data_IF_795914780353
#
_entry.id   IF_795914780353
#
_cell.length_a   1.000
_cell.length_b   1.000
_cell.length_c   1.000
_cell.angle_alpha   90.00
_cell.angle_beta   90.00
_cell.angle_gamma   90.00
#
_symmetry.space_group_name_H-M   'P 1'
#
loop_
_entity.id
_entity.type
_entity.pdbx_description
1 polymer ?
#
# COMPACT_ATOMS: atom_id res chain seq x y z
N UNK A 1 0.16 9.81 31.44
CA UNK A 1 -0.67 8.24 31.15
C UNK A 1 -1.56 8.49 29.81
N UNK A 2 -0.88 8.05 28.70
CA UNK A 2 -0.34 8.13 27.10
C UNK A 2 -0.33 7.16 26.17
N UNK A 3 -1.27 6.55 25.51
CA UNK A 3 -0.43 5.90 24.17
C UNK A 3 -0.84 4.87 23.72
N UNK A 4 -1.51 3.57 24.39
CA UNK A 4 -1.82 2.34 23.85
C UNK A 4 -2.74 2.70 22.90
N UNK A 5 -3.80 3.24 23.21
CA UNK A 5 -5.00 3.24 22.56
C UNK A 5 -4.63 4.50 21.29
N UNK A 6 -3.84 5.92 21.45
CA UNK A 6 -3.49 6.68 20.33
C UNK A 6 -2.49 6.10 19.00
N UNK A 7 -1.78 4.79 19.75
CA UNK A 7 -1.09 4.03 19.13
C UNK A 7 -1.80 3.36 18.01
N UNK A 8 -2.48 2.51 18.50
CA UNK A 8 -3.19 1.61 17.94
C UNK A 8 -4.13 2.56 17.36
N UNK A 9 -5.06 3.59 17.00
CA UNK A 9 -5.60 4.27 16.66
C UNK A 9 -4.90 4.62 15.70
N UNK A 10 -3.83 5.25 15.76
CA UNK A 10 -2.69 5.77 14.78
C UNK A 10 -2.42 4.92 13.45
N UNK A 11 -1.94 3.79 13.82
CA UNK A 11 -1.89 2.02 12.98
C UNK A 11 -2.88 2.09 11.97
N UNK A 12 -4.31 1.71 12.82
CA UNK A 12 -4.99 1.63 12.28
C UNK A 12 -5.75 2.52 10.97
N UNK A 13 -5.53 3.62 11.35
CA UNK A 13 -5.47 5.23 10.15
C UNK A 13 -4.35 4.73 8.89
N UNK A 14 -3.46 4.69 9.29
CA UNK A 14 -2.31 4.66 8.62
C UNK A 14 -2.75 2.90 7.98
N UNK A 15 -2.91 1.84 8.42
CA UNK A 15 -3.95 0.98 7.19
C UNK A 15 -4.72 0.58 6.50
N UNK A 16 -5.77 1.77 6.98
CA UNK A 16 -6.99 1.90 6.15
C UNK A 16 -6.61 2.64 4.99
N UNK A 17 -5.60 4.03 5.06
CA UNK A 17 -5.17 4.60 4.41
C UNK A 17 -4.08 3.77 3.10
N UNK A 18 -3.52 2.80 3.45
CA UNK A 18 -2.57 1.74 2.80
C UNK A 18 -3.55 0.95 1.76
N UNK A 19 -4.87 0.40 2.25
CA UNK A 19 -5.73 -0.45 1.68
C UNK A 19 -6.81 0.71 0.93
N UNK A 20 -6.75 1.95 1.48
CA UNK A 20 -7.82 2.65 0.43
C UNK A 20 -6.25 3.11 -0.85
N UNK A 21 -5.42 3.26 -0.91
CA UNK A 21 -4.21 3.47 -1.84
C UNK A 21 -3.92 2.07 -2.77
N UNK A 22 -4.20 1.37 -2.05
CA UNK A 22 -3.75 -0.19 -3.12
C UNK A 22 -5.05 -0.01 -3.66
N UNK A 23 -6.55 -0.11 -3.23
CA UNK A 23 -7.30 -0.63 -3.54
C UNK A 23 -7.82 0.18 -5.00
N UNK A 24 -7.43 1.99 -4.78
CA UNK A 24 -8.03 2.60 -5.47
C UNK A 24 -7.13 2.76 -6.50
N UNK A 25 -5.78 2.67 -6.32
CA UNK A 25 -4.59 2.67 -7.14
C UNK A 25 -4.25 1.41 -8.21
N UNK A 26 -5.30 -0.43 -7.74
CA UNK A 26 -5.62 -0.85 -8.52
C UNK A 26 -6.89 -0.74 -9.40
N UNK A 27 -7.36 -0.05 -8.73
CA UNK A 27 -8.61 0.22 -9.78
C UNK A 27 -8.21 1.29 -10.72
N UNK A 28 -7.52 2.12 -10.48
CA UNK A 28 -7.28 3.13 -11.68
C UNK A 28 -6.32 2.39 -12.64
N UNK A 29 -5.55 1.47 -12.31
CA UNK A 29 -4.54 0.90 -13.25
C UNK A 29 -5.43 -0.16 -14.14
N UNK A 30 -6.38 -0.76 -13.67
CA UNK A 30 -7.22 -1.65 -14.30
C UNK A 30 -7.87 -0.50 -15.31
N UNK A 31 -8.55 -0.08 -14.76
CA UNK A 31 -9.45 0.85 -15.87
C UNK A 31 -8.62 1.84 -17.15
N UNK A 32 -6.83 1.93 -16.82
CA UNK A 32 -6.33 3.11 -17.85
C UNK A 32 -5.56 1.67 -18.57
N UNK A 33 -5.17 0.48 -17.75
CA UNK A 33 -4.74 -0.91 -18.90
C UNK A 33 -6.07 -1.28 -19.94
N UNK A 34 -7.33 -1.29 -19.18
CA UNK A 34 -8.40 -1.60 -20.29
C UNK A 34 -8.62 -0.26 -21.33
N UNK A 35 -8.61 0.62 -21.21
CA UNK A 35 -9.01 2.13 -21.98
C UNK A 35 -7.81 1.34 -23.07
N UNK A 36 -6.48 1.10 -22.61
CA UNK A 36 -5.23 1.12 -23.91
C UNK A 36 -4.85 -0.43 -24.45
N UNK A 37 -6.06 -0.98 -24.07
CA UNK A 37 -6.31 -2.53 -24.71
C UNK A 37 -5.13 -3.73 -23.81
N UNK A 38 -4.53 -3.35 -22.52
CA UNK A 38 -3.09 -4.24 -21.95
C UNK A 38 -4.12 -4.99 -20.56
N UNK A 39 -2.78 -5.90 -20.35
CA UNK A 39 -3.30 -6.56 -19.47
C UNK A 39 -3.72 -5.77 -17.83
N UNK A 40 -4.80 -6.23 -17.91
CA UNK A 40 -5.48 -5.64 -16.36
C UNK A 40 -4.77 -6.06 -15.37
N UNK A 41 -4.11 -7.18 -15.29
CA UNK A 41 -3.28 -7.53 -14.32
C UNK A 41 -2.19 -6.56 -13.96
N UNK A 42 -1.66 -6.27 -14.73
CA UNK A 42 -0.05 -5.29 -15.09
C UNK A 42 -0.51 -3.93 -15.00
N UNK A 43 -1.82 -3.70 -15.29
CA UNK A 43 -2.05 -2.41 -15.24
C UNK A 43 -2.74 -2.13 -13.60
N UNK A 44 -3.00 -3.26 -12.61
CA UNK A 44 -3.24 -3.00 -11.22
C UNK A 44 -2.30 -2.68 -10.51
N UNK A 45 -1.10 -3.90 -10.78
CA UNK A 45 0.44 -3.91 -10.10
C UNK A 45 0.97 -2.09 -10.18
N UNK A 46 0.61 -1.53 -11.40
CA UNK A 46 1.52 -0.57 -11.88
C UNK A 46 0.45 0.58 -11.02
N UNK A 47 -1.19 0.30 -11.32
CA UNK A 47 -1.51 1.54 -10.34
C UNK A 47 -1.59 1.30 -8.98
N UNK A 48 -1.24 0.18 -7.97
CA UNK A 48 -1.12 0.18 -6.99
C UNK A 48 0.21 0.74 -6.63
N UNK A 49 1.63 0.63 -7.43
CA UNK A 49 3.01 1.18 -7.77
C UNK A 49 3.12 2.58 -7.45
N UNK A 50 2.25 3.07 -8.41
CA UNK A 50 1.89 4.49 -8.22
C UNK A 50 1.29 5.29 -7.26
N UNK A 51 0.36 4.79 -6.71
CA UNK A 51 -0.81 5.37 -5.59
C UNK A 51 0.41 5.08 -4.20
N UNK A 52 0.83 4.36 -4.05
CA UNK A 52 1.92 4.33 -3.12
C UNK A 52 3.20 5.06 -3.18
N UNK A 53 3.67 5.12 -4.45
CA UNK A 53 4.76 6.13 -4.76
C UNK A 53 4.22 7.59 -4.59
N UNK A 54 3.37 7.89 -4.39
CA UNK A 54 2.31 9.24 -4.22
C UNK A 54 2.13 9.68 -2.85
N UNK A 55 1.61 8.63 -2.07
CA UNK A 55 1.35 8.36 -0.91
C UNK A 55 3.03 8.43 -0.30
N UNK A 56 4.12 8.09 -0.97
CA UNK A 56 5.48 7.91 -0.01
C UNK A 56 6.04 9.76 -0.48
N UNK A 57 5.84 9.89 -1.67
CA UNK A 57 6.01 11.53 -2.14
C UNK A 57 5.29 12.73 -0.90
N UNK A 58 3.95 12.40 -0.53
CA UNK A 58 3.43 13.04 0.20
C UNK A 58 3.27 12.91 1.62
N UNK A 59 3.25 12.07 1.99
CA UNK A 59 3.30 10.89 3.26
C UNK A 59 4.03 12.26 4.20
N UNK A 60 4.07 13.25 5.19
CA UNK A 60 5.10 13.59 5.83
C UNK A 60 6.66 12.72 6.38
N UNK A 61 7.49 13.66 6.40
CA UNK A 61 8.85 12.45 6.74
C UNK A 61 8.81 11.58 7.81
N UNK A 62 8.48 11.68 8.72
CA UNK A 62 8.27 10.86 9.85
C UNK A 62 7.90 9.25 9.96
N UNK A 63 6.76 9.33 8.72
CA UNK A 63 5.81 8.36 8.52
C UNK A 63 6.52 6.93 8.04
N UNK A 64 7.55 7.53 6.71
CA UNK A 64 8.14 6.38 5.65
C UNK A 64 8.93 5.42 6.51
N UNK A 65 9.21 5.69 7.58
CA UNK A 65 10.40 4.76 8.19
C UNK A 65 9.84 3.83 9.06
N UNK A 66 8.05 3.72 9.61
CA UNK A 66 7.29 2.69 9.59
C UNK A 66 6.87 2.34 8.63
N UNK A 67 6.40 2.73 7.46
CA UNK A 67 6.31 1.87 6.56
C UNK A 67 6.97 0.79 5.28
N UNK A 68 8.33 1.36 5.83
CA UNK A 68 9.37 0.59 4.93
C UNK A 68 9.51 -0.57 6.26
N UNK A 69 9.26 -1.03 7.24
CA UNK A 69 9.41 -1.58 8.72
C UNK A 69 8.35 -3.08 7.65
N UNK A 70 7.09 -2.41 7.65
CA UNK A 70 5.81 -3.34 8.46
C UNK A 70 5.83 -3.69 6.18
N UNK A 71 5.97 -2.89 5.38
CA UNK A 71 6.14 -4.17 4.00
C UNK A 71 7.02 -4.96 4.28
N UNK A 72 8.15 -4.25 4.69
CA UNK A 72 9.37 -5.35 4.83
C UNK A 72 8.86 -6.85 5.39
N UNK A 73 8.11 -6.56 6.57
CA UNK A 73 7.82 -7.95 7.36
C UNK A 73 6.33 -8.37 6.55
N UNK A 74 5.79 -7.46 5.63
CA UNK A 74 4.38 -8.39 4.95
C UNK A 74 5.63 -9.01 3.94
N UNK A 75 6.36 -8.66 3.07
CA UNK A 75 7.21 -9.08 2.07
C UNK A 75 7.19 -10.75 2.54
N UNK A 76 8.24 -10.34 3.42
CA UNK A 76 8.50 -12.18 4.73
C UNK A 76 7.57 -13.14 4.44
N UNK A 77 6.52 -12.55 5.36
CA UNK A 77 5.22 -13.21 5.48
C UNK A 77 4.66 -13.85 4.36
N UNK A 78 4.12 -13.23 3.12
CA UNK A 78 3.88 -14.01 2.25
C UNK A 78 5.13 -14.48 1.22
N UNK A 79 6.35 -14.55 1.21
CA UNK A 79 7.03 -15.57 0.80
C UNK A 79 7.26 -17.01 1.63
N UNK A 80 7.08 -16.70 3.21
CA UNK A 80 7.16 -17.84 3.38
C UNK A 80 6.03 -18.33 3.38
N UNK A 81 4.52 -17.86 3.26
CA UNK A 81 3.58 -18.77 2.36
C UNK A 81 3.00 -19.54 1.11
N UNK A 82 4.54 -18.86 0.44
CA UNK A 82 4.60 -19.01 -1.36
C UNK A 82 5.50 -19.91 -1.30
N UNK A 83 6.46 -20.38 -0.36
CA UNK A 83 7.35 -21.19 0.26
C UNK A 83 6.86 -22.79 0.63
N UNK A 84 5.39 -23.00 1.28
CA UNK A 84 4.62 -23.93 1.94
C UNK A 84 4.05 -24.29 0.53
#
# INVERSE_FOLDING_TARGET
MNNILDIIDTKSKDFENTVSIVTTGAAAGIAISKGINKNQKIGALVGIGVGLAIYTLFAPKNELKKVGKVIGNQINEIENKIEK
#
